data_IF_559606088945
#
_entry.id   IF_559606088945
#
_cell.length_a   1.000
_cell.length_b   1.000
_cell.length_c   1.000
_cell.angle_alpha   90.00
_cell.angle_beta   90.00
_cell.angle_gamma   90.00
#
_symmetry.space_group_name_H-M   'P 1'
#
loop_
_entity.id
_entity.type
_entity.pdbx_description
1 polymer ?
#
# COMPACT_ATOMS: atom_id res chain seq x y z
N UNK A 1 13.02 17.96 16.22
CA UNK A 1 11.78 17.03 15.84
C UNK A 1 11.42 16.98 14.34
N UNK A 2 11.83 16.01 13.94
CA UNK A 2 11.65 15.35 12.74
C UNK A 2 10.14 14.73 12.50
N UNK A 3 9.20 15.44 12.44
CA UNK A 3 7.98 15.13 12.15
C UNK A 3 7.68 14.64 10.74
N UNK A 4 7.20 13.09 10.87
CA UNK A 4 6.81 12.23 9.92
C UNK A 4 5.76 13.09 8.86
N UNK A 5 6.23 13.26 7.89
CA UNK A 5 5.20 13.68 7.29
C UNK A 5 4.73 12.66 6.48
N UNK A 6 3.31 12.12 6.55
CA UNK A 6 2.26 11.16 6.23
C UNK A 6 2.43 11.21 4.39
N UNK A 7 2.78 12.14 3.74
CA UNK A 7 1.95 12.10 2.40
C UNK A 7 3.70 11.43 1.57
N UNK A 8 4.70 11.55 2.43
CA UNK A 8 6.19 11.06 1.81
C UNK A 8 5.85 9.91 2.19
N UNK A 9 4.96 9.16 3.56
CA UNK A 9 5.00 7.96 3.85
C UNK A 9 4.60 7.11 2.88
N UNK A 10 3.16 7.76 2.79
CA UNK A 10 1.99 7.36 1.64
C UNK A 10 2.94 7.32 -0.19
N UNK A 11 3.72 8.08 -0.46
CA UNK A 11 4.24 8.16 -1.48
C UNK A 11 5.28 6.65 -1.48
N UNK A 12 6.41 6.66 -0.63
CA UNK A 12 7.03 5.58 -0.25
C UNK A 12 6.08 4.37 -0.72
N UNK A 13 4.94 4.06 -0.03
CA UNK A 13 4.56 2.79 0.01
C UNK A 13 3.84 2.57 -1.61
N UNK A 14 3.34 3.57 -2.33
CA UNK A 14 3.58 3.33 -3.71
C UNK A 14 4.36 3.10 -4.32
N UNK A 15 5.44 3.00 -4.03
CA UNK A 15 6.96 2.08 -4.82
C UNK A 15 6.69 0.70 -4.97
N UNK A 16 5.76 0.10 -4.05
CA UNK A 16 5.57 -1.24 -4.44
C UNK A 16 4.23 -1.29 -5.38
N UNK A 17 4.56 -1.95 -6.52
CA UNK A 17 3.47 -2.58 -7.40
C UNK A 17 2.68 -3.44 -7.16
N UNK A 18 2.83 -4.00 -6.07
CA UNK A 18 1.64 -4.57 -5.56
C UNK A 18 0.63 -3.71 -4.26
N UNK A 19 0.58 -2.31 -4.73
CA UNK A 19 -0.15 -1.42 -3.53
C UNK A 19 -1.16 -0.41 -4.89
N UNK A 20 -2.20 -0.88 -4.88
CA UNK A 20 -2.75 0.40 -5.77
C UNK A 20 -3.40 0.91 -4.75
N UNK A 21 -3.90 1.24 -3.39
CA UNK A 21 -4.45 2.44 -2.54
C UNK A 21 -3.54 2.76 -1.64
N UNK A 22 -3.30 3.45 -0.72
CA UNK A 22 -3.07 3.24 0.81
C UNK A 22 -4.22 4.31 1.68
N UNK A 23 -4.88 4.09 2.08
CA UNK A 23 -6.60 4.30 2.86
C UNK A 23 -5.80 4.20 5.03
N UNK A 24 -6.46 5.15 5.17
CA UNK A 24 -6.63 5.38 6.95
C UNK A 24 -5.13 5.07 7.20
N UNK A 25 -4.02 6.19 6.78
CA UNK A 25 -2.63 5.88 6.95
C UNK A 25 -2.32 7.08 8.48
N UNK A 26 -1.78 6.74 9.28
CA UNK A 26 -1.97 7.35 10.26
C UNK A 26 -0.57 6.75 11.02
N UNK A 27 -0.16 7.57 12.30
CA UNK A 27 1.07 7.63 12.92
C UNK A 27 0.43 6.88 14.34
N UNK A 28 1.13 5.61 14.97
CA UNK A 28 0.30 5.37 15.80
C UNK A 28 2.07 4.83 17.11
N UNK A 29 1.38 5.10 18.66
CA UNK A 29 2.44 4.87 19.51
C UNK A 29 3.21 3.30 18.82
N UNK A 30 4.46 3.01 19.10
CA UNK A 30 5.40 1.59 19.20
C UNK A 30 5.51 1.11 19.97
N UNK A 31 5.67 0.01 20.75
CA UNK A 31 5.82 -0.80 22.02
C UNK A 31 7.28 -0.11 22.97
N UNK A 32 8.31 0.10 22.29
CA UNK A 32 9.46 0.56 22.62
C UNK A 32 10.41 2.11 22.20
N UNK A 33 8.94 3.32 22.71
CA UNK A 33 9.51 4.42 22.37
C UNK A 33 9.51 4.39 20.22
N UNK A 34 9.57 3.75 19.52
CA UNK A 34 9.35 3.70 18.29
C UNK A 34 8.32 4.37 17.58
N UNK A 35 8.85 4.41 16.66
CA UNK A 35 7.37 5.06 15.22
C UNK A 35 6.43 3.67 14.84
N UNK A 36 5.60 3.65 14.73
CA UNK A 36 4.67 2.42 13.98
C UNK A 36 3.61 3.21 13.41
N UNK A 37 3.27 2.99 12.15
CA UNK A 37 2.16 3.27 10.74
C UNK A 37 1.19 1.81 10.93
N UNK A 38 0.26 2.36 11.26
CA UNK A 38 -0.93 1.84 10.84
C UNK A 38 -1.75 2.22 9.15
N UNK A 39 -2.04 1.37 8.36
CA UNK A 39 -2.59 1.73 7.13
C UNK A 39 -3.67 0.65 6.66
N UNK A 40 -4.39 0.84 6.31
CA UNK A 40 -5.07 -0.17 4.87
C UNK A 40 -4.44 -0.19 3.22
N UNK A 41 -3.65 -0.96 3.31
CA UNK A 41 -3.65 -1.20 1.62
C UNK A 41 -4.50 -2.23 0.75
N UNK A 42 -5.20 -1.24 -0.29
CA UNK A 42 -5.50 -1.84 -1.13
C UNK A 42 -4.57 -2.59 -2.40
N UNK A 43 -4.64 -3.68 -2.71
CA UNK A 43 -3.77 -4.59 -3.75
C UNK A 43 -4.13 -4.17 -5.06
N UNK A 44 -3.13 -3.89 -5.88
CA UNK A 44 -3.47 -4.28 -7.10
C UNK A 44 -3.70 -5.12 -7.78
N UNK A 45 -4.08 -6.93 -7.23
CA UNK A 45 -4.22 -7.70 -7.98
C UNK A 45 -4.51 -8.39 -7.16
N UNK A 46 -5.88 -9.66 -7.01
CA UNK A 46 -6.05 -10.70 -6.05
C UNK A 46 -5.31 -11.72 -6.30
N UNK A 47 -3.98 -11.70 -6.77
CA UNK A 47 -2.39 -12.70 -7.06
C UNK A 47 -1.36 -12.13 -6.39
N UNK A 48 -1.63 -10.82 -5.75
CA UNK A 48 -0.54 -10.48 -5.08
C UNK A 48 -0.29 -10.93 -4.05
N UNK A 49 1.16 -11.48 -3.72
CA UNK A 49 1.72 -11.62 -2.21
C UNK A 49 1.48 -10.78 -1.27
N UNK A 50 0.86 -11.10 -0.42
CA UNK A 50 0.56 -10.10 0.66
C UNK A 50 1.70 -10.03 1.78
N UNK A 51 2.43 -11.01 2.29
CA UNK A 51 3.71 -11.43 2.87
C UNK A 51 4.65 -10.43 2.29
N UNK A 52 5.13 -10.49 0.62
CA UNK A 52 5.84 -9.52 -0.13
C UNK A 52 5.33 -8.35 0.37
N UNK A 53 4.19 -7.67 -0.22
CA UNK A 53 4.06 -6.14 0.52
C UNK A 53 4.26 -5.79 1.44
N UNK A 54 3.99 -6.56 2.44
CA UNK A 54 4.25 -6.30 3.54
C UNK A 54 5.84 -6.48 3.79
N UNK A 55 6.12 -7.42 3.83
CA UNK A 55 7.77 -6.75 4.22
C UNK A 55 8.90 -5.89 3.54
N UNK A 56 8.28 -5.70 1.97
CA UNK A 56 9.33 -4.47 1.04
C UNK A 56 8.24 -3.34 1.83
N UNK A 57 7.09 -3.18 1.95
CA UNK A 57 7.09 -1.60 2.57
C UNK A 57 7.12 -1.34 3.80
N UNK A 58 7.27 -2.64 4.73
CA UNK A 58 7.86 -2.46 6.20
C UNK A 58 9.37 -1.71 5.98
N UNK A 59 10.41 -3.09 5.16
CA UNK A 59 11.65 -2.22 5.14
C UNK A 59 11.65 -0.96 4.32
N UNK A 60 10.81 -0.27 3.59
CA UNK A 60 10.78 1.03 2.37
C UNK A 60 10.61 1.76 3.77
N UNK A 61 9.77 1.53 5.00
CA UNK A 61 9.15 2.57 5.61
C UNK A 61 10.47 2.40 7.00
N UNK A 62 10.97 1.00 7.12
CA UNK A 62 12.11 1.67 8.62
C UNK A 62 13.39 2.19 7.75
N UNK A 63 14.08 1.87 6.55
CA UNK A 63 14.98 2.71 5.87
C UNK A 63 14.92 4.15 5.74
N UNK A 64 14.01 4.52 5.22
CA UNK A 64 13.71 5.56 4.98
C UNK A 64 13.01 6.91 6.19
N UNK A 65 12.22 6.27 6.81
CA UNK A 65 11.75 6.66 8.06
C UNK A 65 11.49 6.46 9.32
N UNK A 66 12.37 5.25 9.75
CA UNK A 66 13.12 5.23 10.87
C UNK A 66 11.61 3.74 11.58
N UNK A 67 10.42 3.96 10.67
CA UNK A 67 9.36 3.20 11.53
C UNK A 67 10.09 1.89 11.86
N UNK A 68 9.67 1.68 13.00
CA UNK A 68 10.47 0.08 13.89
C UNK A 68 8.93 -0.74 13.42
N UNK A 69 7.51 -0.51 13.36
CA UNK A 69 6.79 -1.55 13.10
C UNK A 69 5.49 -0.74 12.46
N UNK A 70 4.83 -1.66 11.34
CA UNK A 70 4.30 -1.29 10.58
C UNK A 70 2.81 -2.49 10.69
N UNK A 71 1.57 -2.03 10.82
CA UNK A 71 0.61 -2.68 10.74
C UNK A 71 -0.44 -2.45 9.45
N UNK A 72 -0.30 -3.34 9.05
CA UNK A 72 -1.33 -3.37 7.44
C UNK A 72 -2.54 -4.13 7.44
N UNK A 73 -3.37 -3.54 7.27
CA UNK A 73 -4.80 -4.34 6.82
C UNK A 73 -4.49 -4.58 5.42
N UNK A 74 -4.79 -5.57 4.87
CA UNK A 74 -4.97 -5.55 3.39
C UNK A 74 -6.67 -5.96 2.73
N UNK A 75 -6.79 -4.72 1.69
CA UNK A 75 -8.39 -4.89 1.08
C UNK A 75 -7.88 -5.88 -0.61
N UNK A 76 -9.10 -6.37 -0.36
CA UNK A 76 -8.96 -7.28 -1.80
C UNK A 76 -9.16 -5.71 -3.10
N UNK A 77 -8.38 -6.14 -4.16
CA UNK A 77 -8.49 -4.95 -5.38
C UNK A 77 -9.97 -4.48 -5.83
N UNK A 78 -11.37 -5.35 -5.23
CA UNK A 78 -12.33 -5.25 -6.19
C UNK A 78 -12.54 -6.66 -7.22
N UNK A 79 -13.81 -6.60 -7.81
CA UNK A 79 -13.80 -7.49 -9.08
C UNK A 79 -13.18 -6.47 -10.35
N UNK A 80 -11.96 -7.44 -11.26
CA UNK A 80 -11.32 -6.74 -12.32
C UNK A 80 -12.76 -6.33 -13.48
N UNK A 81 -12.42 -4.66 -13.44
CA UNK A 81 -13.45 -4.42 -14.56
C UNK A 81 -13.48 -5.33 -16.00
N UNK A 82 -14.69 -5.69 -16.24
CA UNK A 82 -14.83 -6.62 -17.46
C UNK A 82 -13.79 -5.84 -18.87
N UNK A 83 -13.18 -6.70 -19.69
CA UNK A 83 -12.69 -6.18 -20.70
C UNK A 83 -13.50 -5.12 -21.38
N UNK A 84 -12.93 -4.62 -22.30
CA UNK A 84 -14.04 -3.91 -22.72
C UNK A 84 -14.71 -3.93 -24.18
N UNK A 85 -16.07 -4.12 -24.48
CA UNK A 85 -16.44 -5.20 -24.99
C UNK A 85 -15.86 -4.22 -26.28
N UNK A 86 -14.81 -4.85 -27.20
CA UNK A 86 -15.07 -4.73 -28.99
C UNK A 86 -15.96 -4.61 -29.56
N UNK A 87 -16.85 -3.83 -29.86
CA UNK A 87 -17.88 -3.70 -30.82
C UNK A 87 -17.39 -4.57 -31.47
N UNK A 88 -17.92 -5.57 -32.34
CA UNK A 88 -17.68 -6.03 -33.47
C UNK A 88 -17.81 -4.82 -34.78
N UNK A 89 -16.41 -4.45 -35.26
CA UNK A 89 -16.56 -3.45 -36.38
C UNK A 89 -17.40 -3.89 -37.55
N UNK A 90 -18.61 -3.39 -37.76
CA UNK A 90 -19.94 -4.02 -38.51
C UNK A 90 -19.33 -2.94 -39.48
N UNK A 91 -18.26 -3.81 -40.85
CA UNK A 91 -17.79 -2.97 -42.01
C UNK A 91 -18.70 -3.03 -42.95
N UNK A 92 -18.47 -1.72 -43.27
CA UNK A 92 -19.52 -0.82 -44.36
C UNK A 92 -19.03 -0.55 -45.47
#
# INVERSE_FOLDING_TARGET
>A
MNEINLEQVRAAMFTDPGVKAVDDLRLVPGKEHGRAIAATITVAAPSVDLDLVHAVTARVLADQFGIDQVMLCFNDPGPVPPPPTAAPLKKM
#
